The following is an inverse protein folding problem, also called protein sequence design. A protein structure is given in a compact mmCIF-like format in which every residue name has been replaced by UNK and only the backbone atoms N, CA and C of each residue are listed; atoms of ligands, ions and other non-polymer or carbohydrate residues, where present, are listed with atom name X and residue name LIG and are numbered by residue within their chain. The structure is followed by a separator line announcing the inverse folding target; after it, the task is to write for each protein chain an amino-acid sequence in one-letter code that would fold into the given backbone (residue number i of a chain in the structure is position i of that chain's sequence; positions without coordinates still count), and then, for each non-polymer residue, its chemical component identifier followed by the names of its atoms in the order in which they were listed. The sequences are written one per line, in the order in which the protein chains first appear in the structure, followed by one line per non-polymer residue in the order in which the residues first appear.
data_IF_802707559922
#
_entry.id   IF_802707559922
#
_cell.length_a   1.000
_cell.length_b   1.000
_cell.length_c   1.000
_cell.angle_alpha   90.00
_cell.angle_beta   90.00
_cell.angle_gamma   90.00
#
_symmetry.space_group_name_H-M   'P 1'
#
loop_
_entity.id
_entity.type
_entity.pdbx_description
1 polymer ?
#
# COMPACT_ATOMS: atom_id res chain seq x y z
N UNK A 1 14.18 -10.27 -16.15
CA UNK A 1 13.25 -9.11 -15.48
C UNK A 1 13.49 -9.43 -14.52
N UNK A 2 13.75 -7.60 -14.12
CA UNK A 2 14.00 -7.05 -12.88
C UNK A 2 13.01 -6.97 -11.84
N UNK A 3 13.53 -7.89 -10.59
CA UNK A 3 12.44 -7.99 -9.85
C UNK A 3 13.48 -6.92 -8.56
N UNK A 4 12.57 -6.68 -7.63
CA UNK A 4 12.74 -5.86 -6.50
C UNK A 4 11.93 -6.38 -5.04
N UNK A 5 12.40 -7.00 -4.45
CA UNK A 5 11.76 -7.59 -3.33
C UNK A 5 12.67 -6.53 -1.98
N UNK A 6 11.39 -6.01 -0.76
CA UNK A 6 11.50 -5.54 0.55
C UNK A 6 11.06 -6.42 1.23
N UNK A 7 11.97 -6.88 2.53
CA UNK A 7 11.64 -7.36 3.32
C UNK A 7 11.67 -6.85 4.91
N UNK A 8 11.16 -7.25 5.84
CA UNK A 8 10.93 -7.22 7.09
C UNK A 8 11.50 -7.95 8.08
N UNK A 9 12.10 -8.20 8.89
CA UNK A 9 12.43 -9.68 9.92
C UNK A 9 12.21 -8.51 11.16
N UNK A 10 11.62 -9.28 12.49
CA UNK A 10 11.14 -8.68 13.75
C UNK A 10 11.92 -9.84 15.03
N UNK A 11 12.11 -9.63 15.94
CA UNK A 11 11.97 -7.89 16.60
C UNK A 11 13.08 -7.18 15.88
N UNK A 12 12.29 -5.90 16.13
CA UNK A 12 13.43 -4.90 15.81
C UNK A 12 13.36 -3.97 16.86
N UNK A 13 14.70 -3.67 17.59
CA UNK A 13 14.66 -2.58 18.64
C UNK A 13 15.06 -1.69 18.78
N UNK A 14 14.83 -1.09 17.96
CA UNK A 14 15.26 0.27 17.52
C UNK A 14 16.82 0.96 17.25
N UNK A 15 17.44 0.90 18.51
CA UNK A 15 18.84 0.92 18.65
C UNK A 15 19.33 0.12 19.02
N UNK A 16 21.25 0.13 18.17
CA UNK A 16 21.86 -0.46 17.94
C UNK A 16 22.36 -1.05 16.69
N UNK A 17 23.27 -1.67 16.51
CA UNK A 17 23.71 -3.04 15.49
C UNK A 17 22.48 -3.69 14.53
N UNK A 18 21.85 -3.84 13.06
CA UNK A 18 21.42 -4.46 13.31
C UNK A 18 21.22 -6.00 13.57
N UNK A 19 20.06 -6.00 13.79
CA UNK A 19 19.74 -7.83 14.25
C UNK A 19 20.49 -9.31 13.35
N UNK A 20 20.96 -9.75 14.58
CA UNK A 20 21.47 -10.95 13.21
C UNK A 20 20.65 -11.48 12.15
N UNK A 21 19.33 -11.69 12.29
CA UNK A 21 18.28 -12.26 11.59
C UNK A 21 18.53 -11.40 10.36
N UNK A 22 18.33 -10.15 10.31
CA UNK A 22 18.36 -9.57 9.45
C UNK A 22 19.60 -9.34 8.41
N UNK A 23 20.30 -9.58 9.20
CA UNK A 23 21.92 -9.36 8.83
C UNK A 23 21.88 -10.82 8.30
N UNK A 24 21.75 -11.62 8.70
CA UNK A 24 21.79 -13.01 7.57
C UNK A 24 20.90 -13.27 6.53
N UNK A 25 20.09 -13.06 6.38
CA UNK A 25 18.60 -12.70 5.54
C UNK A 25 19.41 -11.74 4.53
N UNK A 26 20.12 -10.07 4.34
CA UNK A 26 20.95 -9.87 3.66
C UNK A 26 22.22 -10.41 3.03
N UNK A 27 22.82 -11.16 4.18
CA UNK A 27 24.17 -11.69 3.27
C UNK A 27 23.41 -13.24 2.43
N UNK A 28 22.36 -13.67 2.77
CA UNK A 28 22.18 -14.67 1.60
C UNK A 28 21.77 -14.36 0.86
N UNK A 29 21.16 -13.08 0.40
CA UNK A 29 20.69 -12.50 -0.80
C UNK A 29 21.68 -12.15 -1.62
N UNK A 30 23.04 -11.58 -0.71
CA UNK A 30 23.83 -11.32 -1.52
C UNK A 30 24.61 -12.43 -2.41
N UNK A 31 25.01 -13.50 -1.21
CA UNK A 31 25.63 -14.68 -1.69
C UNK A 31 24.63 -15.35 -3.06
N UNK A 32 23.45 -14.70 -3.44
CA UNK A 32 23.18 -15.21 -4.46
C UNK A 32 23.19 -14.87 -5.57
N UNK A 33 23.94 -13.53 -5.47
CA UNK A 33 24.26 -12.47 -6.32
C UNK A 33 22.94 -11.17 -6.47
N UNK A 34 22.46 -11.09 -5.83
CA UNK A 34 21.38 -10.27 -5.98
C UNK A 34 21.70 -9.21 -4.90
N UNK A 35 21.93 -7.65 -5.49
CA UNK A 35 22.23 -6.34 -5.15
C UNK A 35 21.12 -5.93 -3.53
N UNK A 36 21.89 -6.13 -2.57
CA UNK A 36 20.97 -5.80 -1.43
C UNK A 36 21.17 -4.58 -0.64
N UNK A 37 20.32 -3.59 -0.42
CA UNK A 37 20.46 -2.23 0.54
C UNK A 37 19.41 -2.15 1.92
N UNK A 38 20.30 -2.06 2.85
CA UNK A 38 20.10 -2.40 4.34
C UNK A 38 19.64 -0.64 4.99
N UNK A 39 18.18 -0.90 4.80
CA UNK A 39 16.85 0.49 4.96
C UNK A 39 16.88 0.82 6.38
N UNK A 40 16.01 2.02 7.06
CA UNK A 40 15.57 2.22 7.93
C UNK A 40 14.05 1.47 8.04
N UNK A 41 13.62 0.89 7.11
CA UNK A 41 12.31 -0.12 6.97
C UNK A 41 12.53 -1.21 6.78
N UNK A 42 13.65 -1.34 6.59
CA UNK A 42 13.27 -3.00 6.11
C UNK A 42 14.70 -3.15 5.24
N UNK A 43 15.00 -4.71 4.56
CA UNK A 43 15.71 -4.55 3.45
C UNK A 43 15.36 -4.90 2.23
N UNK A 44 15.76 -4.16 1.34
CA UNK A 44 15.61 -4.31 -0.41
C UNK A 44 16.40 -4.83 -1.17
N UNK A 45 15.70 -5.54 -1.76
CA UNK A 45 17.12 -6.89 -2.77
C UNK A 45 16.18 -6.65 -4.01
N UNK A 46 17.50 -6.23 -5.07
CA UNK A 46 17.06 -6.44 -6.59
C UNK A 46 17.93 -7.06 -7.20
N UNK A 47 17.50 -7.83 -8.20
CA UNK A 47 18.25 -8.46 -9.45
C UNK A 47 17.20 -9.03 -10.53
N UNK A 48 17.73 -10.41 -11.23
CA UNK A 48 16.86 -10.83 -12.34
C UNK A 48 15.59 -11.57 -11.50
N UNK A 49 15.06 -12.02 -11.70
CA UNK A 49 13.28 -12.53 -11.44
C UNK A 49 13.84 -14.18 -11.05
N UNK A 50 14.40 -14.72 -11.66
CA UNK A 50 14.43 -16.13 -11.28
C UNK A 50 15.19 -16.46 -10.18
N UNK A 51 16.39 -15.66 -10.39
CA UNK A 51 17.79 -15.48 -9.12
C UNK A 51 16.79 -14.83 -7.89
N UNK A 52 15.96 -13.87 -7.91
CA UNK A 52 15.46 -13.83 -6.52
C UNK A 52 14.37 -14.45 -6.34
N UNK A 53 13.34 -14.84 -7.04
CA UNK A 53 12.14 -16.09 -6.93
C UNK A 53 13.00 -17.14 -6.42
N UNK A 54 13.63 -17.82 -6.91
CA UNK A 54 14.73 -19.24 -6.17
C UNK A 54 15.08 -18.62 -5.32
N UNK A 55 16.27 -17.33 -4.79
CA UNK A 55 16.46 -17.38 -3.23
C UNK A 55 15.99 -17.13 -2.18
N UNK A 56 14.36 -16.69 -2.89
CA UNK A 56 13.46 -15.59 -1.32
C UNK A 56 13.17 -17.01 -0.08
N UNK A 57 13.35 -18.32 -0.76
CA UNK A 57 12.94 -19.58 0.74
C UNK A 57 14.17 -19.23 1.24
N UNK A 58 15.71 -19.21 0.88
CA UNK A 58 16.24 -18.95 1.85
C UNK A 58 16.78 -17.97 2.43
N UNK A 59 16.68 -16.63 1.90
CA UNK A 59 16.56 -15.83 2.69
C UNK A 59 15.37 -15.25 4.17
N UNK A 60 14.58 -16.06 3.40
CA UNK A 60 13.22 -16.36 4.72
C UNK A 60 13.65 -16.99 5.68
N UNK A 61 14.48 -18.28 5.21
CA UNK A 61 14.97 -19.19 6.20
C UNK A 61 15.55 -18.66 7.20
N UNK A 62 17.11 -17.84 6.56
CA UNK A 62 18.37 -17.12 7.15
C UNK A 62 17.46 -16.60 8.07
N UNK A 63 16.35 -15.47 7.84
CA UNK A 63 15.92 -14.97 8.83
C UNK A 63 15.43 -15.36 10.30
N UNK A 64 14.80 -16.44 9.69
CA UNK A 64 13.73 -17.60 11.42
C UNK A 64 14.64 -18.01 11.76
N UNK A 65 16.00 -18.44 10.98
CA UNK A 65 17.34 -19.41 11.72
C UNK A 65 17.95 -18.42 12.52
N UNK A 66 18.48 -16.94 12.22
CA UNK A 66 18.82 -15.63 12.71
C UNK A 66 17.93 -15.34 14.06
N UNK A 67 17.23 -15.94 14.30
CA UNK A 67 16.24 -15.08 15.49
C UNK A 67 14.64 -14.13 15.22
N UNK A 68 14.76 -14.28 13.79
CA UNK A 68 13.13 -13.32 13.51
C UNK A 68 12.00 -14.71 14.05
N UNK A 69 11.04 -13.65 14.56
CA UNK A 69 9.84 -14.35 14.46
C UNK A 69 8.73 -14.16 13.66
N UNK A 70 8.66 -13.25 13.23
CA UNK A 70 8.07 -12.62 11.85
C UNK A 70 8.89 -12.16 10.48
N UNK A 71 8.54 -12.70 9.49
CA UNK A 71 9.16 -12.20 8.55
C UNK A 71 7.84 -11.49 7.12
N UNK A 72 8.24 -9.99 6.75
CA UNK A 72 7.01 -9.86 5.88
C UNK A 72 7.76 -9.34 4.20
N UNK A 73 6.97 -9.84 3.60
CA UNK A 73 8.16 -9.52 2.41
C UNK A 73 6.83 -8.85 0.98
N UNK A 74 7.19 -8.20 0.25
CA UNK A 74 6.65 -7.48 -1.11
C UNK A 74 7.43 -7.54 -1.95
N UNK A 75 6.76 -8.08 -3.10
CA UNK A 75 7.58 -7.91 -4.15
C UNK A 75 6.78 -7.18 -5.54
N UNK A 76 7.94 -6.64 -6.39
CA UNK A 76 7.61 -5.75 -7.01
C UNK A 76 8.79 -5.97 -8.39
N UNK A 77 8.06 -5.50 -9.78
CA UNK A 77 8.80 -5.52 -10.96
C UNK A 77 9.64 -4.16 -11.11
N UNK A 78 10.82 -4.26 -11.64
CA UNK A 78 10.89 -3.10 -11.48
C UNK A 78 11.45 -2.55 -13.30
N UNK A 79 10.69 -1.65 -13.34
CA UNK A 79 10.07 -0.55 -14.43
C UNK A 79 8.83 0.00 -14.37
N UNK A 80 8.29 -1.26 -13.57
CA UNK A 80 7.04 -0.74 -13.32
C UNK A 80 6.36 0.72 -12.54
N UNK A 81 7.12 1.52 -13.34
CA UNK A 81 6.95 3.00 -12.71
C UNK A 81 5.01 3.19 -13.19
N UNK A 82 4.35 2.39 -12.91
CA UNK A 82 2.36 1.90 -12.42
C UNK A 82 2.17 1.63 -11.14
N UNK A 83 3.27 3.06 -10.32
CA UNK A 83 2.35 2.91 -8.80
C UNK A 83 3.29 2.55 -7.38
N UNK A 84 3.18 3.92 -6.94
CA UNK A 84 4.36 3.86 -6.04
C UNK A 84 3.08 2.62 -4.92
N UNK A 85 3.66 2.04 -3.70
CA UNK A 85 2.47 1.51 -3.06
C UNK A 85 1.89 2.76 -1.94
N UNK A 86 0.83 2.89 -2.55
CA UNK A 86 -0.30 3.29 -1.85
C UNK A 86 -1.62 2.25 -1.54
N UNK A 87 -1.10 1.29 -1.89
CA UNK A 87 -2.64 0.51 -2.34
C UNK A 87 -2.57 -0.79 -0.94
N UNK A 88 -2.84 0.19 -0.08
CA UNK A 88 -4.26 -1.12 1.05
C UNK A 88 -4.98 -0.05 1.59
N UNK A 89 -5.02 1.03 1.95
CA UNK A 89 -5.87 2.21 2.23
C UNK A 89 -6.58 2.82 1.38
N UNK A 90 -6.11 3.30 0.68
CA UNK A 90 -6.57 3.77 -1.15
C UNK A 90 -7.37 2.71 -2.22
N UNK A 91 -6.87 1.63 -1.89
CA UNK A 91 -7.79 0.62 -2.49
C UNK A 91 -9.00 0.46 -2.14
N UNK A 92 -9.29 0.37 -0.46
CA UNK A 92 -10.73 0.30 0.27
C UNK A 92 -11.52 1.74 -0.30
N UNK A 93 -10.64 2.95 -0.33
CA UNK A 93 -11.65 4.16 -0.82
C UNK A 93 -12.28 3.90 -2.42
N UNK A 94 -10.98 3.48 -3.11
CA UNK A 94 -11.46 3.33 -4.15
C UNK A 94 -12.18 2.52 -4.34
N UNK A 95 -11.91 1.09 -3.48
CA UNK A 95 -13.39 0.30 -4.13
C UNK A 95 -14.72 1.09 -3.68
N UNK A 96 -14.98 1.51 -2.45
CA UNK A 96 -15.99 2.08 -2.22
C UNK A 96 -16.41 2.99 -3.08
N UNK A 97 -15.51 4.21 -4.03
CA UNK A 97 -16.46 4.92 -4.78
C UNK A 97 -16.69 4.09 -6.03
N UNK A 98 -15.75 3.30 -6.40
CA UNK A 98 -16.59 2.20 -7.59
C UNK A 98 -18.07 0.78 -7.20
N UNK A 99 -17.79 1.03 -6.30
CA UNK A 99 -19.01 0.71 -5.82
C UNK A 99 -20.53 1.28 -5.92
N UNK A 100 -20.23 2.84 -5.53
CA UNK A 100 -20.84 4.05 -5.74
C UNK A 100 -21.79 4.45 -6.72
N UNK A 101 -19.81 3.96 -8.03
CA UNK A 101 -20.91 4.41 -9.03
C UNK A 101 -21.51 3.60 -9.92
N UNK A 102 -21.18 2.41 -9.62
CA UNK A 102 -22.18 1.21 -10.01
C UNK A 102 -23.60 1.25 -9.37
N UNK A 103 -23.65 1.59 -8.46
CA UNK A 103 -25.20 1.97 -8.02
C UNK A 103 -25.81 3.16 -8.46
N UNK A 104 -25.15 3.75 -8.96
CA UNK A 104 -25.37 5.64 -9.37
C UNK A 104 -25.58 5.56 -10.39
N UNK A 105 -24.94 4.60 -11.38
CA UNK A 105 -25.03 4.27 -12.72
C UNK A 105 -24.29 5.35 -13.69
N UNK A 106 -22.81 5.68 -13.26
CA UNK A 106 -21.95 6.50 -13.72
C UNK A 106 -20.77 6.93 -12.65
N UNK A 107 -19.92 7.70 -13.52
CA UNK A 107 -18.73 8.64 -12.73
C UNK A 107 -18.76 9.10 -12.07
N UNK A 108 -18.62 9.76 -10.65
CA UNK A 108 -18.70 10.58 -10.35
C UNK A 108 -18.52 11.83 -10.33
N UNK A 109 -17.70 12.41 -10.87
CA UNK A 109 -17.61 13.56 -11.64
C UNK A 109 -18.42 14.22 -13.08
N UNK A 110 -19.30 12.81 -13.40
CA UNK A 110 -20.60 12.85 -14.70
C UNK A 110 -21.72 13.52 -13.28
N UNK A 111 -21.74 12.81 -12.90
CA UNK A 111 -23.25 13.07 -11.75
C UNK A 111 -23.75 14.63 -11.45
N UNK A 112 -24.86 15.23 -11.89
CA UNK A 112 -25.58 15.97 -11.60
C UNK A 112 -25.18 16.31 -9.70
N UNK A 113 -25.63 17.75 -9.68
CA UNK A 113 -25.54 17.84 -8.06
C UNK A 113 -26.36 16.99 -7.05
N UNK A 114 -27.41 17.15 -7.34
CA UNK A 114 -28.10 15.64 -6.55
C UNK A 114 -27.48 14.46 -6.42
N UNK A 115 -27.11 13.69 -7.73
CA UNK A 115 -26.16 11.96 -7.78
C UNK A 115 -25.24 12.72 -6.75
N UNK A 116 -24.42 13.79 -7.13
CA UNK A 116 -23.08 13.97 -6.07
C UNK A 116 -23.50 14.09 -4.50
N UNK A 117 -24.95 14.33 -3.93
CA UNK A 117 -24.86 14.95 -3.11
C UNK A 117 -24.97 13.24 -2.44
N UNK A 118 -25.92 12.29 -2.91
CA UNK A 118 -26.58 11.21 -2.64
C UNK A 118 -24.91 10.28 -2.97
N UNK A 119 -24.04 10.67 -3.30
CA UNK A 119 -23.05 9.52 -3.59
C UNK A 119 -22.56 9.76 -2.90
N UNK A 120 -21.74 10.77 -1.92
CA UNK A 120 -21.50 11.78 -0.76
C UNK A 120 -22.07 10.56 0.64
N UNK A 121 -23.50 10.65 0.77
CA UNK A 121 -24.05 9.95 1.59
C UNK A 121 -23.84 8.69 1.60
N UNK A 122 -23.77 8.36 0.67
CA UNK A 122 -23.33 6.40 0.69
C UNK A 122 -22.13 6.06 0.80
N UNK A 123 -21.33 7.18 1.12
CA UNK A 123 -19.95 6.66 0.89
C UNK A 123 -19.38 7.01 2.69
N UNK A 124 -20.71 8.18 3.26
CA UNK A 124 -20.13 8.33 4.26
C UNK A 124 -21.05 6.74 5.40
N UNK A 125 -21.85 6.45 4.61
CA UNK A 125 -22.90 5.28 5.16
C UNK A 125 -21.59 4.31 5.58
N UNK A 126 -21.20 4.04 4.24
CA UNK A 126 -19.67 3.21 4.19
C UNK A 126 -18.28 3.31 4.82
N UNK A 127 -18.48 4.23 5.88
CA UNK A 127 -17.34 4.18 6.52
C UNK A 127 -16.43 5.24 5.59
N UNK A 128 -16.25 5.21 4.66
CA UNK A 128 -15.13 5.91 3.67
C UNK A 128 -14.77 7.68 4.26
N UNK A 129 -15.67 7.79 4.72
CA UNK A 129 -14.61 9.27 5.76
C UNK A 129 -14.00 8.87 6.63
N UNK A 130 -13.67 7.43 7.44
CA UNK A 130 -12.77 7.35 8.21
C UNK A 130 -11.87 6.84 7.68
N UNK A 131 -11.55 6.81 6.65
CA UNK A 131 -10.25 6.63 6.08
C UNK A 131 -9.05 7.99 5.90
N UNK A 132 -8.22 7.79 5.92
CA UNK A 132 -6.66 8.73 5.92
C UNK A 132 -7.39 9.53 4.37
N UNK A 133 -6.73 10.68 4.23
CA UNK A 133 -7.08 11.22 2.71
C UNK A 133 -8.37 11.06 1.85
N UNK A 134 -9.57 10.62 3.00
CA UNK A 134 -10.92 10.42 2.02
C UNK A 134 -11.87 11.90 1.64
N UNK A 135 -11.22 12.86 2.48
CA UNK A 135 -12.06 13.88 2.01
C UNK A 135 -11.30 14.60 0.87
N UNK A 136 -10.07 14.57 0.59
CA UNK A 136 -9.05 14.91 -0.52
C UNK A 136 -9.51 13.86 -1.99
N UNK A 137 -9.58 12.83 -1.32
CA UNK A 137 -9.79 11.95 -2.49
C UNK A 137 -10.78 11.87 -3.35
N UNK A 138 -12.28 11.64 -2.15
CA UNK A 138 -13.78 12.13 -2.99
C UNK A 138 -13.58 13.17 -3.23
N UNK A 139 -13.15 14.57 -3.15
CA UNK A 139 -13.53 15.62 -3.53
C UNK A 139 -13.19 15.77 -5.00
N UNK A 140 -11.60 14.84 -5.37
CA UNK A 140 -11.09 14.95 -6.92
C UNK A 140 -12.36 13.78 -7.58
N UNK A 141 -11.99 12.80 -7.08
CA UNK A 141 -13.59 12.23 -7.86
C UNK A 141 -14.83 12.57 -8.15
N UNK A 142 -15.14 13.65 -7.24
CA UNK A 142 -16.19 14.00 -7.69
C UNK A 142 -15.97 15.25 -8.60
N UNK A 143 -14.84 16.32 -8.70
CA UNK A 143 -14.51 16.94 -9.58
C UNK A 143 -15.05 18.59 -8.51
N UNK A 144 -15.31 18.43 -7.51
CA UNK A 144 -15.15 19.57 -6.59
C UNK A 144 -14.09 19.61 -5.68
N UNK A 145 -14.44 20.30 -4.70
CA UNK A 145 -13.48 21.40 -3.88
C UNK A 145 -13.65 20.29 -2.75
N UNK A 146 -12.58 20.21 -1.71
CA UNK A 146 -12.93 19.67 -0.33
C UNK A 146 -13.79 20.05 0.73
N UNK A 147 -13.86 21.66 0.34
CA UNK A 147 -14.94 22.75 1.00
C UNK A 147 -16.37 21.85 0.47
N UNK A 148 -16.67 21.82 -0.26
CA UNK A 148 -17.83 20.96 -1.13
C UNK A 148 -18.45 19.85 -0.63
N UNK A 149 -17.61 18.76 -0.45
CA UNK A 149 -17.49 17.28 -0.22
C UNK A 149 -17.88 17.63 1.47
N UNK A 150 -17.40 18.57 2.28
CA UNK A 150 -17.55 19.56 3.81
C UNK A 150 -19.37 19.74 3.71
N UNK A 151 -19.43 20.88 2.94
CA UNK A 151 -20.70 21.25 2.44
C UNK A 151 -21.71 19.82 2.26
N UNK A 152 -21.44 18.78 1.57
CA UNK A 152 -22.31 17.55 1.38
C UNK A 152 -22.69 17.03 2.89
N UNK A 153 -21.45 16.31 3.24
CA UNK A 153 -21.47 16.02 5.02
C UNK A 153 -22.03 16.65 5.51
N UNK A 154 -22.31 17.79 6.06
CA UNK A 154 -23.07 18.20 6.67
C UNK A 154 -24.86 18.86 6.13
N UNK A 155 -25.31 18.50 5.37
CA UNK A 155 -26.51 18.69 4.44
C UNK A 155 -27.60 17.82 5.34
N UNK A 156 -26.94 16.36 6.36
CA UNK A 156 -27.53 15.58 6.43
C UNK A 156 -28.38 15.23 8.06
N UNK A 157 -27.39 16.66 8.78
CA UNK A 157 -27.36 16.71 10.49
C UNK A 157 -28.99 17.45 10.68
N UNK A 158 -29.76 17.85 9.40
CA UNK A 158 -30.88 18.62 9.49
C UNK A 158 -31.73 17.98 8.70
#
# INVERSE_FOLDING_TARGET
MQLEAEFTSEPFHGEGPPPEHAVKARDTAEGAGLSADFGPLGTLVRGDADTLLDALPAIARAALNGGATRVTLQLRQVGDDAGEPAVELHSALARLIGDVERELGGKLDTLDRAAKQRAVRLLKERGAFGLRKSVSTVAEALGVTRFTVYNYLNRDQD
#
